data_IF_326091058891
#
_entry.id   IF_326091058891
#
_cell.length_a   1.000
_cell.length_b   1.000
_cell.length_c   1.000
_cell.angle_alpha   90.00
_cell.angle_beta   90.00
_cell.angle_gamma   90.00
#
_symmetry.space_group_name_H-M   'P 1'
#
loop_
_entity.id
_entity.type
_entity.pdbx_description
1 polymer ?
#
# COMPACT_ATOMS: atom_id res chain seq x y z
N UNK A 1 -0.24 11.75 9.53
CA UNK A 1 -0.91 10.31 8.81
C UNK A 1 -0.15 9.87 7.92
N UNK A 2 1.18 8.87 8.19
CA UNK A 2 1.38 8.35 6.82
C UNK A 2 0.06 7.13 6.63
N UNK A 3 1.18 6.36 4.76
CA UNK A 3 0.04 5.76 4.09
C UNK A 3 -1.12 4.68 4.88
N UNK A 4 -0.42 4.05 5.87
CA UNK A 4 -1.38 2.95 7.18
C UNK A 4 -2.51 3.65 7.54
N UNK A 5 -2.48 4.89 8.50
CA UNK A 5 -3.28 5.71 9.34
C UNK A 5 -4.04 6.00 8.27
N UNK A 6 -3.79 6.30 7.07
CA UNK A 6 -4.85 6.92 6.28
C UNK A 6 -5.98 5.68 5.86
N UNK A 7 -5.34 4.63 5.29
CA UNK A 7 -5.96 3.74 4.87
C UNK A 7 -7.17 2.72 5.88
N UNK A 8 -6.27 3.04 7.31
CA UNK A 8 -7.29 2.36 8.64
C UNK A 8 -8.46 3.24 8.72
N UNK A 9 -8.24 4.90 8.98
CA UNK A 9 -9.17 5.68 8.69
C UNK A 9 -10.04 5.37 7.52
N UNK A 10 -9.68 5.39 6.63
CA UNK A 10 -10.98 5.19 5.55
C UNK A 10 -11.47 3.77 5.32
N UNK A 11 -10.98 3.00 5.91
CA UNK A 11 -11.79 1.27 5.70
C UNK A 11 -12.72 1.49 7.15
N UNK A 12 -12.49 1.76 7.90
CA UNK A 12 -13.26 1.99 9.49
C UNK A 12 -14.00 3.33 9.20
N UNK A 13 -13.96 4.31 8.16
CA UNK A 13 -15.09 4.80 8.03
C UNK A 13 -16.19 4.71 7.15
N UNK A 14 -15.63 3.65 6.09
CA UNK A 14 -16.18 2.78 5.30
C UNK A 14 -17.40 1.77 5.59
N UNK A 15 -16.90 1.46 7.10
CA UNK A 15 -17.67 0.74 7.96
C UNK A 15 -18.63 1.32 8.85
N UNK A 16 -18.84 2.45 8.35
CA UNK A 16 -19.74 3.53 9.54
C UNK A 16 -19.38 3.31 10.74
N UNK A 17 -18.02 3.55 11.15
CA UNK A 17 -17.36 4.50 12.42
C UNK A 17 -17.03 5.85 12.28
N UNK A 18 -17.67 6.58 13.38
CA UNK A 18 -16.98 7.95 13.45
C UNK A 18 -15.57 7.82 13.91
N UNK A 19 -15.05 8.61 12.85
CA UNK A 19 -13.09 8.49 12.66
C UNK A 19 -12.55 9.63 12.74
N UNK A 20 -11.72 10.26 13.63
CA UNK A 20 -10.50 11.22 13.96
C UNK A 20 -9.31 10.80 13.39
N UNK A 21 -8.61 11.46 12.52
CA UNK A 21 -7.48 11.19 11.91
C UNK A 21 -6.98 12.28 12.33
N UNK A 22 -5.75 12.22 13.14
CA UNK A 22 -4.80 13.65 13.61
C UNK A 22 -3.07 13.71 12.64
N UNK A 23 -2.83 14.28 12.03
CA UNK A 23 -1.23 14.61 12.00
C UNK A 23 -0.58 15.50 12.74
N UNK A 24 0.57 15.41 12.97
CA UNK A 24 1.16 16.54 13.76
C UNK A 24 1.53 17.72 12.70
N UNK A 25 1.93 17.40 11.08
CA UNK A 25 2.01 18.28 9.88
C UNK A 25 1.22 18.15 8.85
N UNK A 26 2.20 17.63 7.53
CA UNK A 26 1.17 17.48 6.45
C UNK A 26 0.89 16.05 6.22
N UNK A 27 -0.46 15.13 5.60
CA UNK A 27 -0.98 14.41 5.86
C UNK A 27 0.24 13.47 4.52
N UNK A 28 0.69 12.75 4.53
CA UNK A 28 2.45 11.38 3.78
C UNK A 28 2.86 11.90 3.49
N UNK A 29 3.32 12.81 4.28
CA UNK A 29 4.55 13.94 4.33
C UNK A 29 5.74 13.44 5.17
N UNK A 30 6.09 12.24 5.75
CA UNK A 30 7.09 11.36 6.23
C UNK A 30 7.55 10.23 5.64
N UNK A 31 7.64 9.07 6.16
CA UNK A 31 7.82 7.68 4.81
C UNK A 31 7.23 7.74 4.04
N UNK A 32 6.25 7.93 4.24
CA UNK A 32 5.07 7.70 2.75
C UNK A 32 5.23 8.44 1.50
N UNK A 33 5.55 9.29 1.94
CA UNK A 33 6.16 10.37 0.79
C UNK A 33 7.87 10.08 -0.13
N UNK A 34 8.74 9.21 0.50
CA UNK A 34 9.89 9.25 0.72
C UNK A 34 10.22 7.33 0.29
N UNK A 35 9.20 6.87 0.51
CA UNK A 35 9.62 5.15 -0.16
C UNK A 35 9.58 4.90 -1.86
N UNK A 36 10.18 4.08 -2.05
CA UNK A 36 10.31 3.99 -3.84
C UNK A 36 8.97 3.38 -4.65
N UNK A 37 7.74 3.56 -3.55
CA UNK A 37 6.29 3.17 -4.65
C UNK A 37 6.44 1.57 -4.65
N UNK A 38 6.57 0.62 -4.17
CA UNK A 38 6.95 -1.00 -4.42
C UNK A 38 5.76 -1.62 -4.05
N UNK A 39 5.15 -2.05 -4.51
CA UNK A 39 3.82 -3.00 -4.41
C UNK A 39 4.63 -4.51 -4.98
N UNK A 40 5.17 -5.68 -3.64
CA UNK A 40 5.68 -6.92 -3.75
C UNK A 40 5.55 -8.08 -2.68
N UNK A 41 5.20 -9.21 -3.16
CA UNK A 41 5.14 -10.24 -2.58
C UNK A 41 6.47 -10.74 -2.92
N UNK A 42 7.62 -11.21 -3.94
CA UNK A 42 8.59 -11.81 -3.75
C UNK A 42 9.54 -11.46 -2.32
N UNK A 43 10.44 -12.13 -2.19
CA UNK A 43 11.21 -12.08 -1.22
C UNK A 43 10.85 -11.55 -0.03
N UNK A 44 9.97 -12.09 0.34
CA UNK A 44 8.78 -12.27 1.91
C UNK A 44 8.79 -13.60 2.68
N UNK A 45 9.02 -12.99 3.86
CA UNK A 45 8.72 -14.35 4.65
C UNK A 45 7.24 -14.75 4.68
N UNK A 46 7.10 -16.12 4.46
CA UNK A 46 5.74 -16.67 4.31
C UNK A 46 4.71 -16.17 5.00
N UNK A 47 4.93 -16.01 6.39
CA UNK A 47 4.00 -15.63 7.41
C UNK A 47 3.37 -14.44 6.67
N UNK A 48 3.75 -13.16 5.71
CA UNK A 48 3.59 -11.83 5.39
C UNK A 48 2.62 -12.01 4.01
N UNK A 49 3.19 -13.03 3.18
CA UNK A 49 2.65 -13.37 1.90
C UNK A 49 0.92 -12.89 2.04
N UNK A 50 0.30 -13.34 2.97
CA UNK A 50 -1.66 -13.49 2.83
C UNK A 50 -1.38 -11.73 2.82
N UNK A 51 -0.97 -11.09 3.85
CA UNK A 51 -1.02 -9.78 4.13
C UNK A 51 -0.58 -9.04 2.54
N UNK A 52 0.61 -9.27 2.07
CA UNK A 52 1.36 -8.80 0.89
C UNK A 52 -0.18 -9.20 -0.34
N UNK A 53 -0.55 -10.00 -0.76
CA UNK A 53 -1.39 -10.75 -1.64
C UNK A 53 -2.78 -9.94 -1.71
N UNK A 54 -3.04 -9.70 -0.41
CA UNK A 54 -4.52 -8.67 0.05
C UNK A 54 -4.60 -7.24 -0.21
N UNK A 55 -2.98 -6.61 0.21
CA UNK A 55 -2.86 -5.51 -0.39
C UNK A 55 -2.45 -5.44 -1.46
N UNK A 56 -2.70 -5.69 -2.60
CA UNK A 56 -2.20 -6.24 -4.11
C UNK A 56 -3.66 -6.10 -4.40
N UNK A 57 -4.52 -6.96 -3.89
CA UNK A 57 -6.17 -7.30 -4.29
C UNK A 57 -6.87 -5.64 -3.93
N UNK A 58 -6.37 -5.12 -2.70
CA UNK A 58 -6.81 -3.48 -2.78
C UNK A 58 -6.65 -2.70 -3.59
N UNK A 59 -5.07 -2.64 -3.73
CA UNK A 59 -4.26 -1.56 -4.68
C UNK A 59 -4.94 -1.49 -6.15
N UNK A 60 -5.80 -3.15 -6.88
CA UNK A 60 -6.44 -2.99 -7.61
C UNK A 60 -7.58 -2.32 -7.92
N UNK A 61 -7.69 -2.43 -6.84
CA UNK A 61 -9.20 -1.88 -6.83
C UNK A 61 -9.54 -0.45 -6.39
N UNK A 62 -8.64 0.11 -5.50
CA UNK A 62 -8.75 0.99 -4.82
C UNK A 62 -8.83 2.28 -6.17
N UNK A 63 -8.00 2.30 -7.25
CA UNK A 63 -8.36 3.39 -8.45
C UNK A 63 -9.81 3.39 -8.97
N UNK A 64 -10.29 2.06 -9.15
CA UNK A 64 -11.84 1.83 -9.47
C UNK A 64 -12.44 2.77 -8.49
N UNK A 65 -12.27 2.37 -7.16
CA UNK A 65 -13.42 2.53 -6.24
C UNK A 65 -13.67 3.99 -5.86
N UNK A 66 -12.37 4.66 -6.50
CA UNK A 66 -12.59 6.22 -5.48
C UNK A 66 -12.50 6.72 -6.93
N UNK A 67 -11.99 6.75 -7.74
CA UNK A 67 -12.11 7.35 -9.15
C UNK A 67 -10.36 7.90 -8.89
N UNK A 68 -9.76 8.05 -8.21
CA UNK A 68 -8.41 8.78 -8.35
C UNK A 68 -6.85 7.79 -9.12
N UNK A 69 -6.58 8.82 -9.32
CA UNK A 69 -5.24 7.84 -10.38
C UNK A 69 -4.21 7.63 -9.36
N UNK A 70 -4.13 6.20 -9.26
CA UNK A 70 -2.94 6.33 -7.70
C UNK A 70 -1.72 5.94 -8.43
N UNK A 71 -1.70 5.97 -9.54
CA UNK A 71 -0.63 5.54 -10.58
C UNK A 71 -0.01 4.13 -10.06
N UNK A 72 -0.39 3.38 -9.67
CA UNK A 72 -0.18 2.11 -9.05
C UNK A 72 -0.51 1.35 -10.67
N UNK A 73 0.41 0.27 -10.71
CA UNK A 73 0.38 -0.31 -12.43
C UNK A 73 1.65 -1.56 -11.70
N UNK A 74 0.51 -3.17 -11.94
CA UNK A 74 0.78 -4.34 -11.78
C UNK A 74 1.54 -4.60 -12.80
N UNK A 75 3.18 -4.45 -12.77
CA UNK A 75 4.05 -4.89 -14.17
C UNK A 75 5.10 -6.09 -13.19
N UNK A 76 4.87 -6.72 -12.47
CA UNK A 76 6.04 -7.80 -11.59
C UNK A 76 6.97 -7.23 -11.11
N UNK A 77 8.20 -8.04 -10.42
CA UNK A 77 8.82 -7.36 -9.97
C UNK A 77 10.59 -8.83 -10.43
N UNK A 78 11.41 -7.86 -11.07
CA UNK A 78 12.46 -9.15 -12.23
C UNK A 78 13.61 -8.81 -10.99
N UNK A 79 14.24 -10.09 -10.25
CA UNK A 79 15.46 -9.77 -9.87
C UNK A 79 16.56 -10.59 -10.86
N UNK A 80 17.63 -9.55 -10.39
CA UNK A 80 18.95 -10.86 -11.72
C UNK A 80 20.07 -11.69 -10.61
N UNK A 81 20.39 -12.47 -11.11
CA UNK A 81 21.43 -13.16 -10.34
C UNK A 81 22.96 -12.93 -11.46
N UNK A 82 23.62 -12.67 -11.33
CA UNK A 82 24.79 -13.11 -11.68
C UNK A 82 26.16 -14.25 -11.31
N UNK A 83 25.53 -15.07 -10.45
CA UNK A 83 25.91 -16.34 -10.17
C UNK A 83 25.03 -17.42 -10.72
N UNK A 84 25.18 -18.55 -11.32
CA UNK A 84 24.75 -19.99 -11.79
C UNK A 84 24.22 -20.39 -10.79
N UNK A 85 24.55 -20.30 -9.37
CA UNK A 85 24.50 -20.91 -8.50
C UNK A 85 22.53 -20.59 -7.42
#
# INVERSE_FOLDING_TARGET
>A
AGIVGVFAAYYMARRGLKVALVEKGRIGAEQSSRNWGWCRQQNRDARELPMATRSLDLWDSFAAETGEDTGFRRCGLLYLSNDEA
#
